data_IF_793256136548
#
_entry.id   IF_793256136548
#
_cell.length_a   1.000
_cell.length_b   1.000
_cell.length_c   1.000
_cell.angle_alpha   90.00
_cell.angle_beta   90.00
_cell.angle_gamma   90.00
#
_symmetry.space_group_name_H-M   'P 1'
#
loop_
_entity.id
_entity.type
_entity.pdbx_description
1 polymer ?
#
# COMPACT_ATOMS: atom_id res chain seq x y z
N UNK A 1 16.64 -31.72 38.44
CA UNK A 1 16.10 -30.55 37.02
C UNK A 1 14.65 -29.93 37.27
N UNK A 2 14.79 -28.86 37.44
CA UNK A 2 13.47 -27.78 37.36
C UNK A 2 12.66 -28.11 36.49
N UNK A 3 11.50 -28.72 36.40
CA UNK A 3 10.03 -28.66 35.26
C UNK A 3 9.82 -27.16 35.29
N UNK A 4 9.72 -26.92 33.40
CA UNK A 4 8.89 -25.74 33.57
C UNK A 4 7.43 -25.51 34.33
N UNK A 5 7.06 -26.39 34.55
CA UNK A 5 5.31 -26.31 35.86
C UNK A 5 5.92 -26.17 37.46
N UNK A 6 7.11 -26.14 37.57
CA UNK A 6 7.51 -25.86 38.85
C UNK A 6 7.62 -24.17 39.17
N UNK A 7 8.26 -23.64 37.83
CA UNK A 7 8.55 -22.25 37.59
C UNK A 7 6.78 -21.18 38.21
N UNK A 8 6.73 -20.00 38.95
CA UNK A 8 5.80 -19.13 39.32
C UNK A 8 5.30 -18.56 38.27
N UNK A 9 3.98 -18.42 38.12
CA UNK A 9 3.19 -18.24 36.82
C UNK A 9 3.89 -16.94 36.35
N UNK A 10 4.32 -16.09 37.35
CA UNK A 10 4.70 -14.50 37.02
C UNK A 10 5.93 -14.78 36.10
N UNK A 11 6.80 -15.34 35.99
CA UNK A 11 8.05 -16.04 35.28
C UNK A 11 7.21 -16.41 34.15
N UNK A 12 6.85 -17.28 33.73
CA UNK A 12 6.32 -18.06 33.01
C UNK A 12 5.53 -16.38 31.89
N UNK A 13 5.08 -15.68 32.37
CA UNK A 13 4.61 -14.83 31.99
C UNK A 13 5.35 -13.70 31.67
N UNK A 14 6.38 -13.91 32.38
CA UNK A 14 7.89 -12.96 31.65
C UNK A 14 8.41 -13.33 30.53
N UNK A 15 8.76 -15.04 30.42
CA UNK A 15 9.28 -16.00 29.40
C UNK A 15 8.28 -15.62 27.88
N UNK A 16 6.95 -15.64 28.31
CA UNK A 16 6.16 -15.62 27.30
C UNK A 16 5.70 -14.54 26.68
N UNK A 17 6.30 -13.11 27.01
CA UNK A 17 6.54 -12.23 26.66
C UNK A 17 7.66 -11.84 25.91
N UNK A 18 8.83 -12.90 25.86
CA UNK A 18 10.09 -12.65 25.29
C UNK A 18 9.85 -13.67 23.89
N UNK A 19 8.84 -14.10 23.40
CA UNK A 19 8.39 -14.87 22.10
C UNK A 19 8.46 -13.87 21.01
N UNK A 20 9.05 -14.31 20.09
CA UNK A 20 9.81 -14.00 18.73
C UNK A 20 8.36 -13.41 18.06
N UNK A 21 7.22 -14.10 18.13
CA UNK A 21 6.47 -14.00 17.70
C UNK A 21 5.08 -14.42 18.18
N UNK A 22 3.79 -13.93 17.46
CA UNK A 22 2.52 -14.21 18.13
C UNK A 22 2.09 -16.02 17.62
N UNK A 23 2.52 -16.36 16.11
CA UNK A 23 2.30 -17.18 16.00
C UNK A 23 2.84 -18.91 17.00
N UNK A 24 4.52 -18.81 17.48
CA UNK A 24 4.72 -19.49 18.40
C UNK A 24 3.47 -19.33 19.96
N UNK A 25 2.99 -18.45 19.88
CA UNK A 25 2.26 -18.40 21.07
C UNK A 25 1.05 -19.74 21.42
N UNK A 26 0.32 -19.51 20.47
CA UNK A 26 -1.06 -20.51 20.41
C UNK A 26 -0.44 -22.27 20.48
N UNK A 27 0.88 -22.76 19.53
CA UNK A 27 0.99 -23.96 19.66
C UNK A 27 1.63 -24.06 21.49
N UNK A 28 2.60 -23.14 22.03
CA UNK A 28 2.87 -23.22 23.57
C UNK A 28 1.73 -23.26 24.67
N UNK A 29 0.83 -22.17 24.73
CA UNK A 29 -0.47 -22.04 24.80
C UNK A 29 -0.96 -23.69 25.29
N UNK A 30 -1.19 -24.82 24.03
CA UNK A 30 -1.34 -25.77 24.14
C UNK A 30 -0.25 -26.72 24.52
N UNK A 31 0.61 -26.24 24.82
CA UNK A 31 1.57 -27.22 25.35
C UNK A 31 1.25 -28.33 26.46
N UNK A 32 0.71 -26.65 27.76
CA UNK A 32 0.99 -27.47 29.06
C UNK A 32 -0.55 -26.63 29.32
N UNK A 33 -1.38 -27.38 30.65
CA UNK A 33 -2.14 -25.82 31.42
C UNK A 33 -1.44 -25.00 32.28
N UNK A 34 -0.65 -25.21 32.75
CA UNK A 34 0.40 -24.33 33.55
C UNK A 34 0.75 -23.19 32.59
N UNK A 35 1.02 -23.12 31.90
CA UNK A 35 1.52 -22.09 30.71
C UNK A 35 0.19 -21.29 30.37
N UNK A 36 -1.24 -22.19 30.03
CA UNK A 36 -2.21 -21.70 29.56
C UNK A 36 -2.84 -20.36 30.69
N UNK A 37 -2.91 -21.55 32.13
CA UNK A 37 -3.26 -20.79 33.63
C UNK A 37 -2.56 -19.35 33.46
N UNK A 38 -1.13 -19.69 33.23
CA UNK A 38 0.00 -18.20 33.66
C UNK A 38 -0.02 -17.38 32.26
N UNK A 39 -0.51 -17.48 31.02
CA UNK A 39 -1.09 -16.60 30.15
C UNK A 39 -2.62 -16.11 30.81
N UNK A 40 -3.63 -17.10 31.33
CA UNK A 40 -4.99 -16.23 31.40
C UNK A 40 -4.97 -14.96 33.03
N UNK A 41 -4.06 -15.53 33.37
CA UNK A 41 -3.45 -14.33 34.44
C UNK A 41 -2.99 -13.07 34.30
N UNK A 42 -2.47 -12.82 32.92
CA UNK A 42 -1.63 -11.97 32.31
C UNK A 42 -1.50 -11.50 30.86
N UNK A 43 -2.83 -10.85 30.96
CA UNK A 43 -3.66 -10.68 29.84
C UNK A 43 -2.77 -9.62 28.53
N UNK A 44 -1.91 -9.00 29.34
CA UNK A 44 -0.92 -8.20 28.11
C UNK A 44 -0.12 -8.84 27.39
N UNK A 45 0.67 -10.31 27.39
CA UNK A 45 1.40 -11.16 27.33
C UNK A 45 1.46 -10.79 25.43
N UNK A 46 0.39 -11.11 24.57
CA UNK A 46 0.09 -10.63 23.59
C UNK A 46 0.22 -9.60 22.80
N UNK A 47 -0.13 -8.51 23.88
CA UNK A 47 0.29 -7.13 23.58
C UNK A 47 1.61 -6.25 23.80
N UNK A 48 2.28 -7.75 24.85
CA UNK A 48 4.02 -7.18 24.82
C UNK A 48 4.64 -7.86 23.54
N UNK A 49 4.60 -8.50 23.39
CA UNK A 49 5.13 -9.63 21.79
C UNK A 49 4.59 -8.50 20.61
N UNK A 50 3.86 -8.73 20.39
CA UNK A 50 3.43 -7.18 19.50
C UNK A 50 3.93 -5.81 19.11
N UNK A 51 4.23 -5.53 20.40
CA UNK A 51 5.17 -4.17 20.56
C UNK A 51 6.38 -4.61 20.90
N UNK A 52 7.06 -5.81 20.55
CA UNK A 52 8.43 -6.09 20.68
C UNK A 52 8.71 -5.45 19.22
N UNK A 53 7.89 -6.52 18.55
CA UNK A 53 7.63 -6.61 17.15
C UNK A 53 8.10 -5.15 15.85
N UNK A 54 6.14 -3.98 16.61
CA UNK A 54 6.17 -3.21 15.90
C UNK A 54 6.55 -1.64 16.32
N UNK A 55 7.64 -1.16 15.76
CA UNK A 55 8.24 0.20 16.89
C UNK A 55 7.17 1.11 17.69
N UNK A 56 7.13 1.30 18.81
CA UNK A 56 6.75 2.58 19.27
C UNK A 56 5.88 3.37 18.42
N UNK A 57 6.99 3.90 17.68
CA UNK A 57 6.48 4.95 16.56
C UNK A 57 5.46 4.83 15.10
N UNK A 58 5.40 3.27 15.22
CA UNK A 58 4.77 2.56 13.87
C UNK A 58 3.49 2.30 14.47
N UNK A 59 3.28 2.34 15.94
CA UNK A 59 2.15 1.10 16.99
C UNK A 59 0.46 2.08 16.60
N UNK A 60 0.94 3.73 16.76
CA UNK A 60 -0.17 3.86 16.33
C UNK A 60 -1.31 3.97 14.97
N UNK A 61 0.24 3.63 13.71
CA UNK A 61 -0.47 3.55 12.30
C UNK A 61 -0.78 2.15 12.27
N UNK A 62 0.11 1.09 13.18
CA UNK A 62 -0.69 -0.22 12.77
C UNK A 62 -1.90 -0.48 13.06
N UNK A 63 -2.27 0.57 14.67
CA UNK A 63 -3.65 0.32 15.24
C UNK A 63 -4.86 1.03 14.09
N UNK A 64 -4.23 2.19 13.46
CA UNK A 64 -5.33 3.33 12.54
C UNK A 64 -5.62 2.14 11.02
N UNK A 65 -4.29 1.43 10.84
CA UNK A 65 -4.92 0.53 9.86
C UNK A 65 -5.85 -0.71 9.88
N UNK A 66 -5.45 -1.31 11.33
CA UNK A 66 -6.36 -2.29 11.78
C UNK A 66 -7.65 -1.75 12.35
N UNK A 67 -8.07 -0.55 12.60
CA UNK A 67 -9.32 -0.12 12.96
C UNK A 67 -10.52 0.67 11.68
N UNK A 68 -9.41 0.95 10.92
CA UNK A 68 -10.08 1.58 9.77
C UNK A 68 -10.70 0.54 8.91
N UNK A 69 -10.10 -0.38 8.43
CA UNK A 69 -10.64 -1.74 8.11
C UNK A 69 -11.68 -2.46 8.34
N UNK A 70 -12.26 -1.98 9.96
CA UNK A 70 -13.10 -2.47 10.83
C UNK A 70 -14.04 -0.96 11.46
N UNK A 71 -14.06 -0.40 10.55
CA UNK A 71 -15.14 0.72 10.31
C UNK A 71 -16.57 -0.05 9.61
N UNK A 72 -17.75 0.60 10.86
CA UNK A 72 -19.28 -0.08 10.33
C UNK A 72 -19.20 0.97 9.17
N UNK A 73 -19.89 -0.16 8.10
CA UNK A 73 -20.51 0.31 7.00
C UNK A 73 -21.77 0.51 6.81
N UNK A 74 -22.37 1.72 6.19
CA UNK A 74 -21.53 2.40 5.53
C UNK A 74 -20.81 3.53 6.42
N UNK A 75 -19.36 3.66 5.64
CA UNK A 75 -18.84 4.42 6.67
C UNK A 75 -18.97 6.01 6.95
N UNK A 76 -18.95 6.62 7.45
CA UNK A 76 -19.60 8.36 7.86
C UNK A 76 -18.45 8.93 8.44
N UNK A 77 -18.50 10.15 7.81
CA UNK A 77 -17.54 11.72 8.04
C UNK A 77 -17.05 11.41 9.55
N UNK A 78 -17.97 11.32 10.09
CA UNK A 78 -17.34 11.97 12.10
C UNK A 78 -16.86 10.73 12.28
N UNK A 79 -16.92 8.99 12.03
CA UNK A 79 -16.02 8.23 11.97
C UNK A 79 -14.80 8.42 11.14
N UNK A 80 -14.67 8.68 10.64
CA UNK A 80 -13.13 8.57 9.54
C UNK A 80 -12.15 10.13 10.25
N UNK A 81 -12.99 11.00 10.26
CA UNK A 81 -12.71 12.03 11.09
C UNK A 81 -11.94 12.05 12.64
N UNK A 82 -12.59 10.86 13.47
CA UNK A 82 -12.14 10.44 14.77
C UNK A 82 -11.20 9.72 14.70
N UNK A 83 -11.20 8.85 13.39
CA UNK A 83 -9.55 7.72 13.99
C UNK A 83 -8.33 8.95 13.33
N UNK A 84 -8.65 9.80 12.54
CA UNK A 84 -7.51 10.52 11.73
C UNK A 84 -7.21 11.35 12.80
N UNK A 85 -8.19 11.91 14.37
CA UNK A 85 -7.43 13.32 15.02
C UNK A 85 -7.23 11.74 16.10
N UNK A 86 -7.23 10.72 16.16
CA UNK A 86 -6.65 9.93 17.06
C UNK A 86 -5.40 9.56 16.69
N UNK A 87 -5.36 9.39 15.16
CA UNK A 87 -4.12 9.04 14.80
C UNK A 87 -3.18 10.36 15.27
N UNK A 88 -3.34 11.37 14.91
CA UNK A 88 -2.56 12.37 14.37
C UNK A 88 -2.36 13.33 15.83
N UNK A 89 -3.55 13.23 16.35
CA UNK A 89 -3.56 14.56 17.93
C UNK A 89 -3.45 13.80 19.25
N UNK A 90 -3.57 12.29 19.13
CA UNK A 90 -3.49 11.76 20.04
C UNK A 90 -3.01 10.21 20.22
N UNK A 91 -1.96 9.98 19.39
CA UNK A 91 -1.01 8.73 18.59
C UNK A 91 -0.78 8.04 19.89
N UNK A 92 -0.35 8.39 20.91
CA UNK A 92 -0.12 7.56 22.11
C UNK A 92 -1.50 6.46 23.06
N UNK A 93 -2.78 7.46 22.84
CA UNK A 93 -3.98 6.89 23.30
C UNK A 93 -4.09 5.65 22.09
N UNK A 94 -3.97 5.95 21.18
CA UNK A 94 -4.31 4.79 20.22
C UNK A 94 -3.33 3.98 20.04
N UNK A 95 -1.93 4.03 20.30
CA UNK A 95 -1.11 2.91 20.57
C UNK A 95 -1.50 2.06 21.69
N UNK A 96 -2.54 2.86 22.74
CA UNK A 96 -2.66 2.23 24.23
C UNK A 96 -3.93 0.98 23.87
N UNK A 97 -4.64 1.40 22.95
CA UNK A 97 -5.59 0.54 22.86
C UNK A 97 -5.29 -0.90 22.54
N UNK A 98 -3.73 -1.47 22.07
CA UNK A 98 -3.38 -2.54 21.41
C UNK A 98 -3.12 -3.61 23.17
N UNK A 99 -3.37 -2.73 24.42
CA UNK A 99 -3.72 -3.59 25.96
C UNK A 99 -5.04 -4.28 25.32
N UNK A 100 -6.04 -3.88 24.89
CA UNK A 100 -7.32 -4.47 24.90
C UNK A 100 -8.05 -5.23 23.86
N UNK A 101 -6.77 -5.13 22.77
CA UNK A 101 -7.13 -5.70 21.43
C UNK A 101 -7.54 -7.53 21.47
N UNK A 102 -8.49 -8.04 21.15
CA UNK A 102 -8.84 -9.62 21.01
C UNK A 102 -6.95 -10.14 20.16
N UNK A 103 -6.61 -11.35 20.43
CA UNK A 103 -5.68 -11.98 20.00
C UNK A 103 -5.94 -12.02 18.75
N UNK A 104 -6.87 -12.20 18.22
CA UNK A 104 -7.50 -12.64 17.00
C UNK A 104 -6.32 -11.36 15.71
N UNK A 105 -7.11 -9.93 16.74
CA UNK A 105 -6.51 -8.52 15.71
C UNK A 105 -5.10 -8.55 16.35
N UNK A 106 -4.48 -9.05 17.40
CA UNK A 106 -3.42 -8.65 17.56
C UNK A 106 -2.26 -9.24 16.48
N UNK A 107 -2.49 -11.37 15.97
CA UNK A 107 -1.83 -11.47 15.09
C UNK A 107 -2.24 -11.45 13.66
N UNK A 108 -3.48 -10.06 13.32
CA UNK A 108 -3.73 -9.65 12.12
C UNK A 108 -2.65 -8.61 12.21
N UNK A 109 -2.70 -8.21 12.97
CA UNK A 109 -1.87 -6.89 13.15
C UNK A 109 0.01 -6.87 12.88
N UNK A 110 0.25 -8.10 13.38
CA UNK A 110 1.29 -9.14 13.49
C UNK A 110 1.83 -9.16 11.98
N UNK A 111 0.97 -9.90 11.37
CA UNK A 111 0.90 -10.60 9.44
C UNK A 111 1.12 -9.26 9.02
N UNK A 112 0.32 -8.31 9.40
CA UNK A 112 0.50 -6.79 8.15
C UNK A 112 1.53 -6.33 8.73
N UNK A 113 1.95 -6.43 9.74
CA UNK A 113 3.73 -5.59 9.33
C UNK A 113 4.58 -6.90 9.03
N UNK A 114 4.56 -7.87 8.96
CA UNK A 114 5.56 -8.87 8.44
C UNK A 114 5.36 -8.67 6.74
N UNK A 115 4.18 -8.11 6.38
CA UNK A 115 4.16 -7.81 5.07
C UNK A 115 4.52 -6.42 4.76
N UNK A 116 4.44 -5.89 5.43
CA UNK A 116 5.36 -3.92 4.91
C UNK A 116 6.85 -4.07 5.15
N UNK A 117 7.15 -4.95 5.92
CA UNK A 117 8.54 -4.93 6.27
C UNK A 117 8.83 -6.02 5.03
N UNK A 118 8.51 -6.70 4.35
CA UNK A 118 9.09 -7.39 3.10
C UNK A 118 9.01 -6.36 1.92
N UNK A 119 7.22 -5.93 2.07
CA UNK A 119 7.70 -5.20 1.09
C UNK A 119 8.16 -3.47 0.89
N UNK A 120 9.12 -3.12 2.08
CA UNK A 120 9.70 -2.10 3.03
C UNK A 120 11.29 -2.52 1.93
N UNK A 121 11.57 -3.94 2.34
CA UNK A 121 12.40 -4.10 2.01
C UNK A 121 12.74 -4.70 0.44
N UNK A 122 11.94 -4.62 0.01
CA UNK A 122 11.79 -5.24 -1.55
C UNK A 122 11.95 -3.57 -2.43
N UNK A 123 10.64 -2.36 -1.91
CA UNK A 123 10.99 -1.23 -2.57
C UNK A 123 12.31 -1.09 -2.62
N UNK A 124 12.90 -0.87 -1.15
CA UNK A 124 14.31 -0.36 -0.95
C UNK A 124 15.32 -0.78 -1.56
N UNK A 125 15.29 -2.10 -1.73
CA UNK A 125 16.30 -2.93 -2.84
C UNK A 125 16.32 -2.29 -4.50
N UNK A 126 14.67 -2.25 -4.93
CA UNK A 126 14.51 -1.91 -6.24
C UNK A 126 14.91 -0.84 -6.64
N UNK A 127 14.55 0.28 -5.28
CA UNK A 127 14.61 1.61 -5.99
C UNK A 127 16.49 2.13 -5.62
N UNK A 128 16.67 1.44 -4.80
CA UNK A 128 18.57 1.04 -5.16
C UNK A 128 19.25 0.78 -6.14
N UNK A 129 18.75 -0.15 -6.96
CA UNK A 129 19.07 -0.68 -7.78
C UNK A 129 18.99 0.18 -9.07
N UNK A 130 17.64 0.52 -9.02
CA UNK A 130 17.36 1.86 -9.89
C UNK A 130 18.74 3.06 -10.14
N UNK A 131 19.10 3.75 -8.86
CA UNK A 131 20.07 4.47 -8.58
C UNK A 131 20.98 4.03 -8.97
N UNK A 132 21.44 3.06 -8.82
CA UNK A 132 22.71 2.11 -9.09
C UNK A 132 23.02 2.11 -11.00
N UNK A 133 21.73 1.81 -11.61
CA UNK A 133 22.09 1.71 -13.47
C UNK A 133 22.29 3.41 -13.47
N UNK A 134 22.17 4.42 -12.61
CA UNK A 134 22.00 5.77 -13.30
C UNK A 134 23.37 5.95 -12.48
N UNK A 135 24.25 5.93 -11.85
CA UNK A 135 25.53 5.64 -11.33
C UNK A 135 26.21 4.37 -10.15
N UNK A 136 26.72 3.82 -11.03
CA UNK A 136 28.06 2.55 -10.73
C UNK A 136 28.70 2.91 -9.23
N UNK A 137 28.91 3.54 -8.91
CA UNK A 137 29.69 4.32 -7.84
C UNK A 137 29.03 3.82 -6.55
N UNK A 138 27.64 3.80 -6.16
CA UNK A 138 26.63 3.37 -5.63
C UNK A 138 27.07 2.00 -4.89
N UNK A 139 27.12 1.85 -3.52
CA UNK A 139 27.76 0.68 -3.11
C UNK A 139 26.19 -0.75 -3.81
N UNK A 140 27.04 -1.67 -3.37
CA UNK A 140 25.66 -3.19 -4.50
C UNK A 140 24.86 -2.96 -3.31
N UNK A 141 24.85 -3.07 -2.04
CA UNK A 141 23.75 -3.44 -1.31
C UNK A 141 23.23 -2.03 -0.60
N UNK A 142 21.85 -2.12 -0.30
CA UNK A 142 21.45 -0.69 0.58
C UNK A 142 21.09 -1.68 2.11
N UNK A 143 21.52 -0.95 3.39
CA UNK A 143 20.49 -1.30 4.26
C UNK A 143 19.98 -0.10 5.05
N UNK A 144 18.51 0.17 5.29
CA UNK A 144 18.09 1.26 5.63
C UNK A 144 18.29 1.76 7.02
N UNK A 145 18.77 3.08 7.47
CA UNK A 145 18.65 3.79 8.38
C UNK A 145 17.24 3.07 9.33
N UNK A 146 17.19 3.15 10.97
CA UNK A 146 16.07 3.26 11.86
C UNK A 146 14.91 4.16 11.16
N UNK A 147 15.41 5.56 10.93
CA UNK A 147 14.54 6.43 10.42
C UNK A 147 14.08 5.95 9.20
N UNK A 148 14.94 5.60 8.30
CA UNK A 148 14.50 5.21 6.66
C UNK A 148 13.63 3.95 6.67
N UNK A 149 13.52 3.57 7.26
CA UNK A 149 12.83 2.15 7.82
C UNK A 149 11.37 2.18 8.30
N UNK A 150 11.27 3.20 9.27
CA UNK A 150 10.11 3.90 9.78
C UNK A 150 9.47 4.54 8.64
N UNK A 151 10.07 5.46 7.93
CA UNK A 151 9.55 6.40 6.89
C UNK A 151 8.72 5.45 5.66
N UNK A 152 9.07 4.43 5.51
CA UNK A 152 8.91 3.54 4.44
C UNK A 152 7.69 2.58 4.90
N UNK A 153 7.54 2.20 5.88
CA UNK A 153 7.07 1.41 7.01
C UNK A 153 5.88 2.34 7.18
N UNK A 154 5.66 3.84 7.73
CA UNK A 154 5.11 4.44 7.68
C UNK A 154 3.95 4.58 6.68
N UNK A 155 4.70 5.27 5.45
CA UNK A 155 4.15 5.48 4.46
C UNK A 155 3.26 4.09 4.00
N UNK A 156 3.65 2.85 3.66
CA UNK A 156 3.22 1.96 3.60
C UNK A 156 1.50 1.61 4.43
N UNK A 157 1.75 1.82 5.97
CA UNK A 157 0.82 1.85 7.06
C UNK A 157 -0.14 2.59 6.55
N UNK A 158 0.41 4.57 6.00
CA UNK A 158 -0.69 5.12 5.66
C UNK A 158 -1.58 5.10 4.20
N UNK A 159 -0.81 4.17 3.44
CA UNK A 159 -2.01 3.44 2.62
C UNK A 159 -2.61 2.84 2.44
N UNK A 160 -2.40 1.84 3.34
CA UNK A 160 -3.57 0.49 4.15
C UNK A 160 -4.44 1.11 5.03
N UNK A 161 -4.57 2.61 6.05
CA UNK A 161 -5.22 3.33 6.75
C UNK A 161 -6.06 4.27 5.03
N UNK A 162 -5.83 4.57 3.93
CA UNK A 162 -6.37 5.11 2.98
C UNK A 162 -7.16 4.40 2.78
N UNK A 163 -6.47 2.52 1.67
CA UNK A 163 -7.68 1.87 1.19
C UNK A 163 -8.58 1.20 2.72
N UNK A 164 -8.66 1.12 3.76
CA UNK A 164 -9.33 0.44 5.29
C UNK A 164 -10.51 2.05 5.29
N UNK A 165 -10.27 3.25 4.72
CA UNK A 165 -10.92 4.53 5.21
C UNK A 165 -11.48 4.61 3.81
N UNK A 166 -11.47 4.10 2.87
CA UNK A 166 -11.63 4.85 1.73
C UNK A 166 -12.64 3.80 0.38
N UNK A 167 -12.22 2.58 0.69
CA UNK A 167 -12.77 1.37 -0.09
C UNK A 167 -13.88 0.78 0.58
N UNK A 168 -14.87 1.02 -0.63
CA UNK A 168 -16.10 0.30 -0.29
C UNK A 168 -17.59 0.94 -1.08
N UNK A 169 -19.04 0.20 -1.13
CA UNK A 169 -19.82 0.94 -1.65
C UNK A 169 -21.11 1.80 -0.84
N UNK A 170 -20.52 2.98 -1.06
CA UNK A 170 -21.44 3.70 -1.26
C UNK A 170 -23.41 3.33 -1.14
N UNK A 171 -24.08 3.37 -0.51
CA UNK A 171 -25.69 3.32 -1.15
C UNK A 171 -26.00 3.86 -2.23
N UNK A 172 -25.12 4.92 -2.71
CA UNK A 172 -25.73 5.79 -3.70
C UNK A 172 -24.52 5.53 -4.69
N UNK A 173 -24.98 4.97 -5.94
CA UNK A 173 -23.60 5.13 -6.81
C UNK A 173 -23.02 6.37 -7.42
N UNK A 174 -23.83 7.57 -7.03
CA UNK A 174 -23.03 8.35 -7.41
C UNK A 174 -22.13 9.67 -6.39
N UNK A 175 -22.46 8.94 -5.23
CA UNK A 175 -21.36 9.24 -4.20
C UNK A 175 -20.41 8.25 -4.55
N UNK A 176 -19.47 8.71 -5.25
CA UNK A 176 -17.79 8.71 -5.01
C UNK A 176 -17.29 9.35 -3.98
N UNK A 177 -17.67 8.74 -2.61
CA UNK A 177 -16.72 9.22 -1.45
C UNK A 177 -16.57 10.97 -1.42
N UNK A 178 -17.58 11.56 -1.31
CA UNK A 178 -17.16 13.13 -1.76
C UNK A 178 -16.30 13.23 -1.43
N UNK A 179 -15.52 14.38 -2.64
CA UNK A 179 -14.22 14.98 -2.51
C UNK A 179 -13.98 15.76 -1.75
N UNK A 180 -15.03 15.97 -0.56
CA UNK A 180 -14.44 17.42 0.28
C UNK A 180 -13.66 15.62 1.70
N UNK A 181 -14.27 14.38 2.00
CA UNK A 181 -13.94 13.52 3.18
C UNK A 181 -12.07 13.30 2.77
N UNK A 182 -12.11 13.48 0.96
CA UNK A 182 -10.23 13.04 0.92
C UNK A 182 -9.42 14.09 1.34
N UNK A 183 -10.05 15.18 1.09
CA UNK A 183 -8.68 16.29 1.93
C UNK A 183 -8.90 16.63 3.16
N UNK A 184 -9.48 15.40 4.37
CA UNK A 184 -9.28 15.59 5.36
C UNK A 184 -8.22 14.55 5.89
N UNK A 185 -7.99 13.93 5.28
CA UNK A 185 -6.61 12.50 4.71
C UNK A 185 -5.71 13.60 4.94
N UNK A 186 -5.35 13.66 3.17
CA UNK A 186 -4.23 14.54 3.22
C UNK A 186 -3.49 15.91 3.54
N UNK A 187 -4.70 16.50 3.89
CA UNK A 187 -4.53 17.56 4.60
C UNK A 187 -3.51 17.58 6.40
N UNK A 188 -3.79 16.31 6.68
CA UNK A 188 -2.85 15.68 7.90
C UNK A 188 -1.19 15.73 7.62
N UNK A 189 -1.05 16.07 6.22
CA UNK A 189 0.56 15.76 5.70
C UNK A 189 0.85 16.93 4.70
N UNK A 190 2.33 17.04 4.96
CA UNK A 190 2.97 18.17 4.20
C UNK A 190 3.00 17.43 2.41
N UNK A 191 3.43 18.48 1.74
CA UNK A 191 3.29 18.13 0.30
C UNK A 191 4.04 16.74 -0.03
N UNK A 192 6.02 16.65 0.60
CA UNK A 192 6.38 15.43 0.52
C UNK A 192 6.30 14.42 1.33
N UNK A 193 5.51 14.23 2.30
CA UNK A 193 4.68 13.33 2.77
C UNK A 193 3.42 12.60 2.13
N UNK A 194 2.67 13.56 1.47
CA UNK A 194 2.16 12.67 0.05
C UNK A 194 2.57 12.54 -1.09
N UNK A 195 3.88 12.65 -1.56
CA UNK A 195 4.41 12.29 -2.35
C UNK A 195 5.26 11.09 -2.01
N UNK A 196 5.45 10.84 -0.69
CA UNK A 196 5.88 9.41 -0.45
C UNK A 196 5.27 8.31 -0.59
N UNK A 197 3.42 8.34 -0.24
CA UNK A 197 2.79 7.69 -0.40
C UNK A 197 2.34 7.46 -2.07
N UNK A 198 2.60 8.22 -2.84
CA UNK A 198 2.69 8.55 -4.58
C UNK A 198 3.62 7.37 -4.77
N UNK A 199 4.80 7.13 -4.05
CA UNK A 199 6.07 6.30 -4.06
C UNK A 199 5.59 5.25 -4.28
N UNK A 200 4.84 4.55 -2.64
CA UNK A 200 4.45 3.61 -2.61
C UNK A 200 3.29 3.01 -3.51
N UNK A 201 2.72 3.81 -3.55
CA UNK A 201 1.37 3.70 -4.59
C UNK A 201 2.13 3.08 -6.24
N UNK A 202 2.90 3.93 -6.34
CA UNK A 202 3.44 3.49 -8.00
C UNK A 202 4.04 1.90 -7.88
N UNK A 203 5.00 1.42 -6.71
CA UNK A 203 5.64 0.41 -6.14
C UNK A 203 4.29 -0.44 -6.45
N UNK A 204 3.44 -0.19 -5.84
CA UNK A 204 2.08 -1.27 -5.24
C UNK A 204 1.50 -1.59 -6.78
N UNK A 205 1.61 -0.45 -7.65
CA UNK A 205 1.14 -0.37 -8.79
C UNK A 205 1.93 -1.49 -10.03
N UNK A 206 2.96 -1.59 -10.02
CA UNK A 206 4.27 -2.24 -10.66
C UNK A 206 4.21 -3.56 -10.13
N UNK A 207 3.77 -3.45 -8.84
CA UNK A 207 4.07 -4.94 -8.29
C UNK A 207 2.37 -5.66 -8.74
N UNK A 208 1.51 -5.32 -8.49
CA UNK A 208 0.24 -5.94 -8.61
C UNK A 208 0.22 -6.25 -10.39
N UNK A 209 0.59 -4.90 -11.15
CA UNK A 209 0.51 -5.38 -12.67
C UNK A 209 1.42 -6.69 -13.10
N UNK A 210 3.29 -6.63 -12.44
CA UNK A 210 3.74 -7.60 -12.85
C UNK A 210 3.36 -9.38 -12.66
N UNK A 211 2.65 -8.85 -11.32
CA UNK A 211 2.06 -10.28 -11.06
C UNK A 211 0.42 -10.79 -11.53
N UNK A 212 -0.15 -9.56 -11.93
CA UNK A 212 -1.63 -10.00 -13.02
C UNK A 212 -1.40 -9.92 -14.12
N UNK A 213 -0.48 -9.53 -14.72
CA UNK A 213 -0.47 -9.66 -16.26
C UNK A 213 -0.77 -10.77 -16.98
N UNK A 214 -0.37 -12.37 -17.01
CA UNK A 214 -0.53 -13.39 -17.69
C UNK A 214 -1.87 -13.48 -16.89
N UNK A 215 -2.35 -13.43 -16.57
CA UNK A 215 -3.95 -14.04 -16.17
C UNK A 215 -4.80 -12.57 -17.02
N UNK A 216 -4.05 -11.85 -16.70
CA UNK A 216 -5.44 -10.59 -17.79
C UNK A 216 -4.70 -10.72 -19.17
N UNK A 217 -3.97 -10.84 -19.90
CA UNK A 217 -3.35 -10.92 -21.21
C UNK A 217 -4.01 -12.02 -21.67
N UNK A 218 -4.19 -13.54 -20.70
CA UNK A 218 -5.14 -14.60 -20.99
C UNK A 218 -6.29 -15.26 -20.94
N UNK A 219 -6.36 -14.56 -19.98
CA UNK A 219 -8.06 -15.23 -19.91
C UNK A 219 -9.22 -14.88 -20.04
N UNK A 220 -9.89 -15.40 -20.37
CA UNK A 220 -11.46 -15.53 -21.84
C UNK A 220 -12.23 -14.12 -20.99
N UNK A 221 -12.90 -14.56 -19.85
CA UNK A 221 -13.37 -13.66 -18.96
C UNK A 221 -12.89 -12.01 -19.21
N UNK A 222 -11.53 -12.09 -18.85
CA UNK A 222 -10.96 -10.24 -18.52
C UNK A 222 -10.60 -9.82 -20.11
N UNK A 223 -10.66 -10.63 -20.93
CA UNK A 223 -10.75 -10.47 -22.47
C UNK A 223 -12.33 -10.42 -23.07
N UNK A 224 -13.53 -10.64 -22.68
CA UNK A 224 -14.54 -10.95 -22.64
C UNK A 224 -14.87 -9.00 -22.49
N UNK A 225 -14.44 -8.66 -20.49
CA UNK A 225 -14.97 -7.71 -20.20
C UNK A 225 -13.86 -6.38 -20.65
N UNK A 226 -13.13 -6.58 -21.34
CA UNK A 226 -11.85 -5.39 -21.84
C UNK A 226 -10.32 -4.97 -21.11
N UNK A 227 -10.23 -5.82 -19.81
CA UNK A 227 -9.90 -5.59 -18.93
C UNK A 227 -8.70 -5.25 -19.07
N UNK A 228 -8.14 -3.88 -19.33
CA UNK A 228 -7.04 -2.96 -19.28
C UNK A 228 -5.87 -3.61 -18.57
N UNK A 229 -4.57 -3.94 -19.06
CA UNK A 229 -3.77 -4.55 -18.65
C UNK A 229 -2.09 -3.72 -18.94
N UNK A 230 -2.48 -3.03 -19.45
CA UNK A 230 -1.39 -2.15 -19.96
C UNK A 230 -0.78 -0.97 -19.29
N UNK A 231 -2.29 -0.25 -19.11
CA UNK A 231 -1.95 1.17 -18.61
C UNK A 231 -2.15 1.24 -17.04
N UNK A 232 -1.77 2.16 -16.42
CA UNK A 232 -1.70 2.53 -14.92
C UNK A 232 -2.28 4.16 -14.24
N UNK A 233 -1.74 4.33 -13.36
CA UNK A 233 -2.72 5.44 -12.72
C UNK A 233 -4.17 5.23 -12.65
N UNK A 234 -4.56 6.46 -12.68
CA UNK A 234 -5.99 7.25 -12.28
C UNK A 234 -7.33 6.42 -12.96
N UNK A 235 -6.86 6.77 -14.42
CA UNK A 235 -8.40 6.16 -15.74
C UNK A 235 -8.27 4.30 -15.55
N UNK A 236 -7.37 3.47 -15.01
CA UNK A 236 -7.49 2.16 -14.82
C UNK A 236 -8.44 1.65 -13.51
N UNK A 237 -9.87 1.88 -13.57
CA UNK A 237 -10.64 1.40 -12.97
C UNK A 237 -10.15 -0.03 -12.11
N UNK A 238 -9.98 -1.35 -13.21
CA UNK A 238 -9.69 -2.55 -11.98
C UNK A 238 -8.53 -2.71 -11.86
N UNK A 239 -7.51 -1.70 -11.77
CA UNK A 239 -6.14 -2.21 -11.79
C UNK A 239 -6.33 -1.05 -9.99
N UNK A 240 -7.16 0.36 -9.48
CA UNK A 240 -7.25 0.47 -8.78
C UNK A 240 -8.21 0.07 -7.65
N UNK A 241 -9.54 -1.01 -8.51
CA UNK A 241 -10.23 -1.87 -7.80
C UNK A 241 -9.24 -2.84 -6.53
N UNK A 242 -8.53 -3.53 -7.66
CA UNK A 242 -7.69 -4.11 -7.00
C UNK A 242 -6.49 -3.96 -6.08
N UNK A 243 -6.00 -2.82 -6.39
CA UNK A 243 -4.90 -1.89 -5.18
C UNK A 243 -5.72 -1.48 -3.71
N UNK A 244 -7.15 -1.49 -3.94
CA UNK A 244 -8.25 -0.45 -2.81
C UNK A 244 -7.85 -1.85 -2.28
N UNK A 245 -8.25 -3.04 -2.54
CA UNK A 245 -8.04 -4.29 -1.21
C UNK A 245 -6.91 -3.89 -0.25
N UNK A 246 -5.31 -3.79 -0.37
CA UNK A 246 -4.89 -3.01 0.47
C UNK A 246 -3.86 -4.19 -0.03
N UNK A 247 -2.46 -4.25 1.00
CA UNK A 247 -1.04 -4.58 0.93
C UNK A 247 -1.52 -6.35 1.06
N UNK A 248 -2.40 -6.61 2.26
CA UNK A 248 -2.30 -8.08 2.39
C UNK A 248 -2.92 -8.58 0.62
N UNK A 249 -3.63 -8.59 0.41
CA UNK A 249 -4.41 -8.87 -0.97
C UNK A 249 -2.73 -9.00 -2.33
N UNK A 250 -2.53 -7.77 -2.27
CA UNK A 250 -1.11 -7.44 -3.12
C UNK A 250 0.08 -8.19 -2.70
N UNK A 251 0.82 -8.27 -1.44
CA UNK A 251 1.58 -8.88 -0.71
C UNK A 251 1.57 -10.99 -1.11
N UNK A 252 -0.40 -11.22 -1.19
CA UNK A 252 -0.50 -12.54 -1.41
C UNK A 252 -0.52 -12.67 -3.05
N UNK A 253 -1.21 -12.13 -3.80
CA UNK A 253 -1.38 -11.70 -5.47
C UNK A 253 0.51 -12.33 -5.58
N UNK A 254 1.44 -11.44 -5.57
CA UNK A 254 2.64 -11.35 -5.86
C UNK A 254 3.46 -12.89 -5.27
N UNK A 255 2.95 -13.39 -4.10
CA UNK A 255 3.79 -15.00 -3.74
C UNK A 255 2.97 -15.84 -4.38
N UNK A 256 1.96 -15.91 -5.18
CA UNK A 256 0.74 -16.86 -5.59
C UNK A 256 1.82 -17.06 -6.58
N UNK A 257 1.74 -18.59 -6.89
CA UNK A 257 2.87 -18.85 -8.46
C UNK A 257 1.99 -19.86 -9.28
N UNK A 258 0.74 -19.95 -8.67
CA UNK A 258 -0.15 -20.77 -9.70
C UNK A 258 -1.07 -19.94 -10.43
N UNK A 259 -1.59 -20.01 -12.16
CA UNK A 259 -2.11 -19.06 -12.97
C UNK A 259 -4.06 -18.85 -12.08
N UNK A 260 -4.32 -20.38 -11.72
CA UNK A 260 -5.41 -20.67 -11.27
C UNK A 260 -5.65 -19.84 -10.17
N UNK A 261 -4.53 -19.95 -9.43
CA UNK A 261 -4.77 -19.10 -7.74
C UNK A 261 -4.72 -17.52 -7.96
N UNK A 262 -3.82 -16.79 -8.93
CA UNK A 262 -3.78 -15.36 -9.08
C UNK A 262 -5.37 -15.25 -10.02
N UNK A 263 -5.96 -16.07 -10.55
CA UNK A 263 -6.77 -15.86 -11.65
C UNK A 263 -8.39 -15.61 -10.69
N UNK A 264 -8.39 -17.00 -10.01
CA UNK A 264 -9.44 -16.72 -8.91
C UNK A 264 -9.65 -15.28 -7.71
N UNK A 265 -8.41 -15.30 -7.47
CA UNK A 265 -8.45 -14.62 -6.19
C UNK A 265 -8.28 -12.77 -7.35
N UNK A 266 -8.32 -12.33 -8.66
CA UNK A 266 -8.22 -11.38 -9.39
C UNK A 266 -9.89 -11.58 -9.90
N UNK A 267 -10.80 -12.52 -9.50
CA UNK A 267 -12.02 -13.05 -10.02
C UNK A 267 -13.26 -12.69 -8.80
N UNK A 268 -13.00 -13.09 -7.61
CA UNK A 268 -13.52 -13.35 -6.32
C UNK A 268 -14.04 -12.25 -5.88
N UNK A 269 -13.97 -10.77 -6.08
CA UNK A 269 -13.99 -9.70 -6.13
C UNK A 269 -14.84 -8.39 -6.37
N UNK A 270 -15.52 -8.88 -7.08
CA UNK A 270 -16.46 -7.80 -7.97
C UNK A 270 -16.62 -6.88 -7.30
N UNK A 271 -17.48 -6.89 -6.09
CA UNK A 271 -18.14 -6.37 -5.34
C UNK A 271 -17.74 -5.40 -4.15
N UNK A 272 -15.91 -5.24 -4.27
CA UNK A 272 -15.27 -4.27 -3.79
C UNK A 272 -15.43 -3.18 -3.67
N UNK A 273 -15.82 -1.92 -3.50
CA UNK A 273 -16.05 -0.59 -3.99
C UNK A 273 -14.68 -0.23 -4.38
N UNK A 274 -14.35 0.82 -5.05
CA UNK A 274 -13.18 1.24 -5.50
C UNK A 274 -12.58 3.06 -4.92
N UNK A 275 -11.29 2.83 -4.46
CA UNK A 275 -10.48 3.80 -3.66
C UNK A 275 -9.79 4.01 -4.68
N UNK A 276 -9.91 5.32 -5.28
CA UNK A 276 -8.71 5.54 -5.96
C UNK A 276 -7.88 6.96 -5.69
N UNK A 277 -6.54 6.23 -5.80
CA UNK A 277 -5.73 7.01 -4.76
C UNK A 277 -4.99 7.86 -5.63
N UNK A 278 -4.79 7.81 -6.62
CA UNK A 278 -4.34 9.09 -7.55
C UNK A 278 -4.95 10.10 -7.73
N UNK A 279 -6.21 9.81 -8.38
CA UNK A 279 -7.57 10.63 -8.13
C UNK A 279 -8.24 11.23 -7.15
N UNK A 280 -8.08 10.83 -6.26
CA UNK A 280 -8.02 10.92 -4.47
C UNK A 280 -7.16 12.31 -4.47
N UNK A 281 -5.77 12.09 -4.73
CA UNK A 281 -4.58 13.46 -4.72
C UNK A 281 -4.78 14.20 -5.77
N UNK A 282 -5.05 14.05 -6.87
CA UNK A 282 -5.39 15.38 -7.64
C UNK A 282 -6.66 15.92 -7.86
N UNK A 283 -7.35 15.98 -6.81
CA UNK A 283 -8.37 16.17 -6.69
C UNK A 283 -8.15 17.23 -5.16
N UNK A 284 -7.35 17.31 -4.04
CA UNK A 284 -6.46 17.90 -3.25
C UNK A 284 -5.82 18.90 -3.72
N UNK A 285 -5.21 18.41 -4.82
CA UNK A 285 -4.70 19.86 -5.82
C UNK A 285 -5.63 20.78 -6.86
N UNK A 286 -6.72 19.90 -7.02
CA UNK A 286 -7.34 21.08 -7.73
C UNK A 286 -7.78 22.13 -7.06
N UNK A 287 -8.27 21.72 -5.73
CA UNK A 287 -8.50 22.42 -4.52
C UNK A 287 -7.84 23.87 -4.31
N UNK A 288 -6.26 23.50 -4.10
CA UNK A 288 -5.59 24.74 -4.48
C UNK A 288 -5.25 25.30 -5.49
N UNK A 289 -6.06 25.07 -6.71
CA UNK A 289 -5.90 25.93 -8.00
C UNK A 289 -6.49 27.14 -8.13
N UNK A 290 -7.40 27.50 -7.25
CA UNK A 290 -7.99 28.28 -7.08
C UNK A 290 -6.98 29.40 -5.93
N UNK A 291 -6.16 29.20 -5.40
CA UNK A 291 -5.08 30.04 -4.55
C UNK A 291 -3.92 30.71 -5.77
N UNK A 292 -3.52 31.64 -5.75
CA UNK A 292 -2.00 31.89 -6.78
C UNK A 292 -0.98 30.91 -6.79
N UNK A 293 -0.35 30.50 -7.72
CA UNK A 293 0.79 29.80 -8.28
C UNK A 293 1.67 30.22 -7.08
N UNK A 294 3.16 29.30 -7.48
CA UNK A 294 4.24 29.64 -6.59
C UNK A 294 4.88 31.17 -6.90
N UNK A 295 4.25 31.27 -8.58
CA UNK A 295 5.50 32.74 -8.72
C UNK A 295 4.98 33.70 -7.60
N UNK A 296 6.44 33.69 -7.27
CA UNK A 296 6.53 34.99 -5.66
C UNK A 296 6.15 35.15 -4.91
N UNK A 297 6.11 34.19 -3.85
CA UNK A 297 5.87 33.95 -1.90
C UNK A 297 7.84 33.90 -2.03
N UNK A 298 7.67 34.36 -0.75
CA UNK A 298 9.02 34.11 -0.26
C UNK A 298 9.18 32.93 -0.05
N UNK A 299 10.42 31.92 -0.09
CA UNK A 299 10.62 30.93 1.08
C UNK A 299 10.29 30.80 1.83
N UNK A 300 10.24 31.49 3.23
CA UNK A 300 9.51 31.59 4.14
C UNK A 300 8.17 31.30 4.60
N UNK A 301 6.81 31.20 3.36
CA UNK A 301 5.42 31.24 3.45
C UNK A 301 5.50 29.61 3.24
N UNK A 302 6.43 29.09 2.60
CA UNK A 302 6.58 27.82 1.63
C UNK A 302 6.61 26.50 3.35
N UNK A 303 8.12 27.62 3.48
CA UNK A 303 8.27 27.00 5.43
C UNK A 303 7.20 26.89 6.71
N UNK A 304 6.48 27.83 6.71
CA UNK A 304 5.36 28.18 7.46
C UNK A 304 3.96 27.22 6.99
N UNK A 305 3.77 27.02 5.79
CA UNK A 305 2.28 26.41 5.61
C UNK A 305 2.91 24.75 4.84
N UNK A 306 3.77 24.62 4.45
CA UNK A 306 4.20 23.36 4.43
C UNK A 306 4.98 22.72 4.92
N UNK A 307 5.99 23.29 5.43
CA UNK A 307 6.54 22.79 6.86
C UNK A 307 6.31 22.71 8.07
N UNK A 308 4.74 21.74 8.52
CA UNK A 308 4.80 21.43 9.37
C UNK A 308 5.62 20.23 9.79
N UNK A 309 6.63 20.49 9.88
CA UNK A 309 7.42 19.01 10.30
C UNK A 309 7.21 19.12 11.52
N UNK A 310 6.24 17.04 11.24
CA UNK A 310 6.15 16.57 12.12
C UNK A 310 7.07 16.64 13.26
N UNK A 311 6.87 16.43 14.96
CA UNK A 311 7.38 15.84 15.69
C UNK A 311 7.68 14.59 15.93
N UNK A 312 7.83 13.81 14.67
CA UNK A 312 8.20 12.32 14.18
C UNK A 312 9.29 12.00 13.31
N UNK A 313 9.68 13.27 12.55
CA UNK A 313 10.65 13.32 11.98
C UNK A 313 11.34 14.06 11.26
N UNK A 314 12.40 14.84 11.92
CA UNK A 314 13.01 16.11 11.80
C UNK A 314 13.92 15.68 10.54
N UNK A 315 14.14 14.78 9.97
CA UNK A 315 14.77 14.58 8.60
C UNK A 315 14.49 15.35 7.74
N UNK A 316 15.27 16.17 7.09
CA UNK A 316 14.75 17.40 6.04
C UNK A 316 15.17 16.95 4.44
N UNK A 317 16.24 15.31 4.66
CA UNK A 317 16.24 14.74 3.58
C UNK A 317 14.91 14.56 2.26
N UNK A 318 14.04 14.11 3.01
CA UNK A 318 12.72 13.97 1.67
C UNK A 318 12.19 15.52 1.32
N UNK A 319 12.35 16.22 2.37
CA UNK A 319 11.57 17.28 2.30
C UNK A 319 12.89 18.15 0.95
N UNK A 320 13.88 18.59 1.01
CA UNK A 320 15.20 18.36 -0.10
C UNK A 320 15.13 18.14 -1.28
N UNK A 321 14.82 16.38 -0.93
CA UNK A 321 14.73 15.78 -2.42
C UNK A 321 13.51 16.21 -3.07
N UNK A 322 12.21 16.56 -2.37
CA UNK A 322 10.96 16.89 -3.15
C UNK A 322 11.20 18.52 -3.63
N UNK A 323 11.94 19.71 -2.35
CA UNK A 323 11.99 20.51 -3.40
C UNK A 323 12.78 20.77 -4.59
N UNK A 324 13.86 20.13 -4.52
CA UNK A 324 15.16 19.71 -5.67
C UNK A 324 14.16 19.09 -6.91
N UNK A 325 13.28 18.26 -6.93
CA UNK A 325 12.51 17.95 -7.63
C UNK A 325 11.82 19.25 -8.20
N UNK A 326 11.02 19.34 -7.87
CA UNK A 326 9.67 20.47 -8.30
C UNK A 326 9.94 22.08 -8.22
N UNK A 327 11.06 22.39 -8.38
CA UNK A 327 11.80 23.70 -7.82
C UNK A 327 11.49 24.26 -9.30
N UNK A 328 10.83 25.36 -9.10
CA UNK A 328 10.28 26.58 -10.33
C UNK A 328 8.87 25.57 -11.11
N UNK A 329 8.09 24.68 -10.14
CA UNK A 329 6.82 24.37 -10.58
C UNK A 329 5.73 24.62 -10.05
N UNK A 330 4.56 24.83 -10.74
CA UNK A 330 3.57 25.33 -9.59
C UNK A 330 2.69 24.26 -8.69
N UNK A 331 2.32 24.48 -7.78
CA UNK A 331 1.47 23.86 -6.80
C UNK A 331 0.86 22.60 -6.96
N UNK A 332 -0.10 22.62 -7.62
CA UNK A 332 -0.82 21.64 -8.23
C UNK A 332 0.23 20.85 -9.04
N UNK A 333 1.39 20.97 -9.37
CA UNK A 333 2.32 20.08 -9.70
C UNK A 333 3.46 19.35 -8.59
N UNK A 334 2.79 19.61 -7.56
CA UNK A 334 3.70 19.25 -6.45
C UNK A 334 3.22 18.11 -6.15
N UNK A 335 2.54 17.13 -6.62
CA UNK A 335 2.42 15.52 -5.84
C UNK A 335 2.19 14.54 -7.50
N UNK A 336 2.54 13.40 -7.66
CA UNK A 336 2.81 12.53 -8.40
C UNK A 336 2.53 13.24 -9.93
N UNK A 337 3.86 13.85 -10.54
CA UNK A 337 3.81 14.64 -11.43
C UNK A 337 3.86 13.20 -12.48
N UNK A 338 3.72 13.18 -13.81
CA UNK A 338 3.98 11.96 -14.62
C UNK A 338 5.40 12.07 -15.11
N UNK A 339 6.25 13.28 -15.18
CA UNK A 339 7.56 13.31 -15.11
C UNK A 339 8.51 12.84 -14.25
N UNK A 340 7.75 12.73 -12.96
CA UNK A 340 8.51 12.14 -12.00
C UNK A 340 8.47 10.52 -11.28
N UNK A 341 8.00 10.02 -12.64
CA UNK A 341 7.60 8.16 -12.24
C UNK A 341 8.71 7.90 -11.80
N UNK A 342 9.81 7.76 -12.64
CA UNK A 342 11.28 7.59 -12.34
C UNK A 342 11.98 7.86 -11.07
N UNK A 343 11.72 9.08 -10.42
CA UNK A 343 11.87 9.68 -9.43
C UNK A 343 11.48 8.60 -8.13
N UNK A 344 9.88 8.93 -8.09
CA UNK A 344 9.00 7.97 -7.64
C UNK A 344 9.60 6.08 -7.49
N UNK A 345 10.08 5.46 -8.03
CA UNK A 345 10.64 4.44 -8.73
C UNK A 345 11.89 4.53 -7.70
N UNK A 346 12.95 5.33 -7.48
CA UNK A 346 14.01 5.45 -6.90
C UNK A 346 13.53 5.71 -5.71
N UNK A 347 12.67 5.81 -4.89
CA UNK A 347 11.98 6.05 -3.76
C UNK A 347 12.62 7.43 -3.36
N UNK A 348 12.87 8.78 -3.96
CA UNK A 348 13.63 10.01 -4.04
C UNK A 348 13.10 10.85 -2.96
N UNK A 349 11.65 10.38 -2.04
CA UNK A 349 11.43 11.34 -0.93
C UNK A 349 11.34 10.31 0.30
N UNK A 350 11.84 9.15 0.10
CA UNK A 350 12.12 8.43 1.13
C UNK A 350 13.60 8.03 2.00
N UNK A 351 14.39 8.72 1.48
CA UNK A 351 16.15 8.65 1.77
C UNK A 351 16.08 9.55 2.86
N UNK A 352 16.99 9.20 3.65
CA UNK A 352 17.24 10.05 4.82
C UNK A 352 18.29 11.27 4.18
N UNK A 353 18.16 12.40 4.86
CA UNK A 353 19.63 13.44 4.54
C UNK A 353 20.72 12.74 4.91
N UNK A 354 21.78 12.39 5.94
CA UNK A 354 22.89 11.42 6.03
C UNK A 354 23.00 10.54 4.32
N UNK A 355 22.19 9.70 3.81
CA UNK A 355 22.38 9.19 2.54
C UNK A 355 22.02 9.62 1.49
N UNK A 356 21.22 10.81 0.94
CA UNK A 356 21.43 12.11 0.59
C UNK A 356 22.52 12.93 0.13
N UNK A 357 23.15 13.24 1.21
CA UNK A 357 24.52 13.85 1.05
C UNK A 357 25.13 13.20 0.56
N UNK A 358 25.45 12.02 1.43
CA UNK A 358 26.80 11.59 1.39
C UNK A 358 27.18 10.62 0.08
N UNK A 359 25.71 10.27 -1.14
CA UNK A 359 25.70 9.78 -2.01
C UNK A 359 25.50 10.68 -3.23
N UNK A 360 25.35 12.10 -2.89
CA UNK A 360 25.10 12.71 -3.71
C UNK A 360 23.33 12.73 -4.45
N UNK A 361 22.79 11.96 -3.89
CA UNK A 361 21.66 11.48 -4.37
C UNK A 361 20.72 12.71 -5.51
N UNK A 362 20.70 13.66 -5.17
CA UNK A 362 20.13 15.01 -5.67
C UNK A 362 20.30 15.14 -6.86
N UNK A 363 21.95 15.06 -7.37
CA UNK A 363 22.41 14.65 -8.66
C UNK A 363 22.08 13.63 -9.51
N UNK A 364 21.91 12.44 -8.61
CA UNK A 364 21.30 11.17 -9.74
C UNK A 364 20.42 11.21 -9.73
N UNK A 365 19.19 12.04 -9.21
CA UNK A 365 17.54 12.21 -9.50
C UNK A 365 17.22 13.49 -10.74
N UNK A 366 19.00 14.17 -10.45
CA UNK A 366 18.56 15.33 -11.99
C UNK A 366 18.95 14.14 -13.25
N UNK A 367 19.70 13.12 -13.49
CA UNK A 367 19.87 12.07 -14.42
C UNK A 367 18.25 11.55 -14.85
N UNK A 368 17.38 10.98 -14.06
CA UNK A 368 16.26 10.27 -13.90
C UNK A 368 14.74 11.16 -14.28
N UNK A 369 14.94 12.28 -14.77
CA UNK A 369 14.04 13.02 -14.47
C UNK A 369 12.96 12.79 -16.09
N UNK A 370 13.24 11.69 -16.79
CA UNK A 370 12.64 11.30 -18.08
C UNK A 370 11.46 10.35 -17.17
N UNK A 371 10.31 10.62 -18.10
CA UNK A 371 8.60 9.43 -17.81
C UNK A 371 8.81 8.51 -17.90
N UNK A 372 8.09 7.24 -17.37
CA UNK A 372 8.11 5.96 -17.91
C UNK A 372 7.97 5.80 -19.58
N UNK A 373 8.78 5.23 -20.67
CA UNK A 373 7.73 4.62 -21.71
C UNK A 373 6.35 4.47 -21.35
N UNK A 374 5.58 5.06 -22.32
CA UNK A 374 4.00 4.61 -22.36
C UNK A 374 3.81 3.24 -23.42
N UNK A 375 2.91 2.35 -23.27
CA UNK A 375 3.08 1.43 -24.25
C UNK A 375 2.34 2.20 -25.23
N UNK A 376 3.11 1.79 -26.41
CA UNK A 376 2.74 2.56 -28.05
C UNK A 376 1.78 1.94 -28.52
N UNK A 377 1.60 2.81 -29.67
CA UNK A 377 -0.23 2.20 -30.54
C UNK A 377 -0.02 0.68 -31.05
N UNK A 378 0.84 0.27 -31.47
CA UNK A 378 0.65 -1.45 -31.64
C UNK A 378 0.46 -2.75 -30.41
N UNK A 379 1.09 -1.70 -29.05
CA UNK A 379 1.06 -2.92 -27.47
C UNK A 379 -0.87 -2.82 -27.43
N UNK A 380 -1.06 -1.22 -27.72
CA UNK A 380 -2.82 -1.44 -27.26
C UNK A 380 -3.26 -2.00 -28.52
N UNK A 381 -3.02 -1.80 -29.89
CA UNK A 381 -3.57 -2.91 -30.74
C UNK A 381 -3.63 -4.33 -30.60
N UNK A 382 -2.39 -4.96 -30.42
CA UNK A 382 -2.21 -5.85 -30.04
C UNK A 382 -3.12 -6.43 -28.74
N UNK A 383 -3.49 -5.57 -27.76
CA UNK A 383 -4.28 -5.81 -26.96
C UNK A 383 -5.92 -6.13 -26.77
N UNK A 384 -6.20 -4.70 -27.58
CA UNK A 384 -7.61 -4.71 -28.11
C UNK A 384 -7.89 -6.18 -29.10
N UNK A 385 -7.00 -6.38 -30.25
CA UNK A 385 -7.50 -7.60 -30.66
C UNK A 385 -7.37 -8.70 -29.90
N UNK A 386 -6.38 -8.96 -28.97
CA UNK A 386 -6.48 -10.10 -28.17
C UNK A 386 -8.12 -9.93 -27.18
N UNK A 387 -8.68 -8.67 -26.66
CA UNK A 387 -10.08 -8.70 -26.37
C UNK A 387 -11.34 -9.30 -27.41
N UNK A 388 -11.08 -8.88 -28.60
CA UNK A 388 -11.52 -9.27 -29.28
C UNK A 388 -12.26 -10.74 -30.01
N UNK A 389 -10.84 -11.36 -30.20
CA UNK A 389 -10.55 -12.68 -30.12
C UNK A 389 -11.14 -13.62 -29.06
N UNK A 390 -10.82 -13.23 -27.07
CA UNK A 390 -11.56 -13.89 -26.34
C UNK A 390 -13.02 -13.43 -26.38
N UNK A 391 -13.73 -12.33 -26.55
CA UNK A 391 -14.83 -11.98 -26.73
C UNK A 391 -15.40 -12.73 -27.24
N UNK A 392 -14.90 -13.34 -28.95
CA UNK A 392 -15.49 -14.49 -29.24
C UNK A 392 -15.57 -15.99 -29.08
N UNK A 393 -14.75 -16.42 -27.87
CA UNK A 393 -14.82 -17.65 -27.60
C UNK A 393 -15.45 -17.30 -26.31
N UNK A 394 -15.88 -16.45 -25.42
CA UNK A 394 -16.65 -16.23 -24.85
C UNK A 394 -18.26 -16.44 -25.19
N UNK A 395 -18.54 -15.68 -25.98
CA UNK A 395 -19.75 -15.74 -26.65
C UNK A 395 -20.29 -17.17 -27.18
N UNK A 396 -19.27 -18.04 -27.62
CA UNK A 396 -19.67 -19.48 -28.22
C UNK A 396 -19.57 -20.23 -26.48
N UNK A 397 -19.68 -19.50 -25.50
CA UNK A 397 -19.97 -20.45 -24.17
C UNK A 397 -18.35 -21.15 -24.12
N UNK A 398 -17.11 -20.77 -24.42
CA UNK A 398 -15.89 -20.93 -23.83
C UNK A 398 -15.16 -20.09 -22.80
N UNK A 399 -14.39 -20.47 -22.13
CA UNK A 399 -13.56 -19.77 -20.39
C UNK A 399 -12.62 -20.29 -20.33
N UNK A 400 -11.42 -19.78 -20.03
CA UNK A 400 -10.09 -20.41 -19.32
C UNK A 400 -9.24 -19.85 -19.88
N UNK A 401 -7.76 -20.47 -20.39
CA UNK A 401 -6.49 -19.69 -20.51
C UNK A 401 -6.50 -20.16 -22.08
N UNK A 402 -6.29 -19.11 -23.07
CA UNK A 402 -6.24 -18.54 -24.25
C UNK A 402 -4.41 -18.08 -24.32
N UNK A 403 -4.84 -18.39 -25.66
CA UNK A 403 -3.39 -18.15 -26.16
C UNK A 403 -3.38 -17.81 -27.59
N UNK A 404 -2.94 -16.91 -28.20
CA UNK A 404 -3.30 -16.25 -29.82
C UNK A 404 -2.46 -17.47 -30.62
N UNK A 405 -3.77 -17.83 -31.35
CA UNK A 405 -3.41 -18.88 -32.47
C UNK A 405 -4.03 -20.65 -31.28
N UNK A 406 -3.47 -20.71 -30.12
CA UNK A 406 -3.95 -22.23 -29.13
C UNK A 406 -4.90 -21.88 -28.60
N UNK A 407 -6.37 -22.67 -28.72
CA UNK A 407 -7.53 -23.04 -27.97
C UNK A 407 -7.44 -24.17 -26.68
N UNK A 408 -6.48 -24.74 -26.73
CA UNK A 408 -6.31 -26.02 -26.09
C UNK A 408 -6.46 -25.55 -24.40
N UNK A 409 -6.12 -24.30 -23.89
CA UNK A 409 -6.39 -23.70 -22.39
C UNK A 409 -8.17 -23.89 -22.39
N UNK A 410 -8.85 -23.46 -23.49
CA UNK A 410 -10.18 -23.41 -23.38
C UNK A 410 -11.26 -24.30 -23.25
N UNK A 411 -12.26 -24.33 -21.63
CA UNK A 411 -13.32 -25.38 -21.65
C UNK A 411 -13.84 -25.04 -21.96
N UNK A 412 -15.10 -25.45 -22.90
CA UNK A 412 -16.11 -25.35 -23.09
C UNK A 412 -17.65 -25.75 -22.70
N UNK A 413 -18.22 -25.20 -22.12
CA UNK A 413 -19.60 -25.28 -21.26
C UNK A 413 -20.72 -25.39 -22.69
N UNK A 414 -21.20 -26.96 -22.39
CA UNK A 414 -22.26 -27.28 -23.23
C UNK A 414 -23.41 -26.04 -22.38
N UNK A 415 -23.47 -24.99 -23.77
CA UNK A 415 -24.38 -24.33 -23.41
C UNK A 415 -26.26 -25.33 -23.75
N UNK A 416 -26.71 -25.69 -22.78
CA UNK A 416 -27.86 -25.88 -22.70
C UNK A 416 -29.26 -24.91 -23.89
N UNK A 417 -29.51 -25.33 -25.22
CA UNK A 417 -30.38 -24.71 -25.89
C UNK A 417 -31.63 -24.84 -25.12
N UNK A 418 -31.86 -23.52 -24.01
CA UNK A 418 -33.16 -22.93 -23.59
C UNK A 418 -33.05 -21.57 -23.29
N UNK A 419 -32.43 -20.70 -24.34
CA UNK A 419 -33.36 -19.21 -24.11
C UNK A 419 -32.83 -18.88 -25.35
N UNK A 420 -34.17 -18.90 -26.43
CA UNK A 420 -34.58 -18.49 -27.42
C UNK A 420 -36.65 -18.64 -26.54
N UNK A 421 -37.08 -17.42 -26.51
CA UNK A 421 -38.76 -16.95 -26.38
C UNK A 421 -38.41 -15.68 -25.36
#
# INVERSE_FOLDING_TARGET
>A
MTLITDIPCELIASILQNLDDLRSLTPVLLSCRHIYSSYKQSPNIAAAILRQKVTPALLPYAVAASEAYNLPRPRDGDTIQGLLDALYQEPLSLANRVATLPMTTLMGMSRMHDMILALTTDFANDAWNRLRQADDSLPLTVSLSTTEQFRFCRSFYRIQIFYGLFTGRSSNPNTIFEESVNSWFFSKHPLWENEQLGCIHDFLEARLAKASIDVLAHDVNFGEFSVDYLTGGEENIYRQMWLSQGVGFIHQLINEESYDGKRDMLTEHPDIGVANFPGALANVLGAYQGTNAFVGREEELLYENVSRVTDDDPDQGPFDSWYAAHEGAPLYAGLMLHEHELLRDCAYVLWGCDRVEKYHLLKAFEKLSDARPSPDEKEYDEMNESFHERSQIWQKGGSGYWSKGDTSGISWSEKSTARQS
#
